data_IF_026503571248
#
_entry.id   IF_026503571248
#
_cell.length_a   1.000
_cell.length_b   1.000
_cell.length_c   1.000
_cell.angle_alpha   90.00
_cell.angle_beta   90.00
_cell.angle_gamma   90.00
#
_symmetry.space_group_name_H-M   'P 1'
#
loop_
_entity.id
_entity.type
_entity.pdbx_description
1 polymer ?
#
# COMPACT_ATOMS: atom_id res chain seq x y z
N UNK A 1 -32.46 -63.27 8.95
CA UNK A 1 -31.35 -64.09 10.00
C UNK A 1 -29.79 -63.26 9.65
N UNK A 2 -29.09 -63.32 10.97
CA UNK A 2 -27.54 -62.66 10.93
C UNK A 2 -27.16 -61.47 10.18
N UNK A 3 -27.04 -59.89 10.97
CA UNK A 3 -26.24 -59.07 10.67
C UNK A 3 -25.44 -58.80 11.70
N UNK A 4 -24.27 -58.56 10.62
CA UNK A 4 -22.96 -57.55 12.23
C UNK A 4 -23.16 -56.69 11.35
N UNK A 5 -22.88 -56.10 12.80
CA UNK A 5 -22.49 -54.76 13.39
C UNK A 5 -21.54 -53.61 12.75
N UNK A 6 -21.91 -52.68 12.66
CA UNK A 6 -21.29 -51.47 12.39
C UNK A 6 -21.38 -50.03 13.69
N UNK A 7 -20.66 -49.67 14.72
CA UNK A 7 -21.25 -48.95 15.53
C UNK A 7 -20.37 -47.97 14.79
N UNK A 8 -21.27 -46.41 14.90
CA UNK A 8 -21.18 -45.17 14.81
C UNK A 8 -20.03 -44.69 15.62
N UNK A 9 -19.51 -43.53 16.01
CA UNK A 9 -19.14 -42.67 16.94
C UNK A 9 -19.38 -40.90 16.40
N UNK A 10 -20.19 -40.51 17.54
CA UNK A 10 -19.99 -39.02 16.67
C UNK A 10 -19.21 -38.06 17.43
N UNK A 11 -19.09 -36.64 17.00
CA UNK A 11 -18.24 -35.93 17.44
C UNK A 11 -18.38 -35.22 19.52
N UNK A 12 -17.26 -35.17 19.28
CA UNK A 12 -17.05 -34.84 20.97
C UNK A 12 -17.12 -33.18 20.67
N UNK A 13 -17.79 -32.22 21.15
CA UNK A 13 -17.51 -30.71 21.29
C UNK A 13 -16.67 -30.10 22.17
N UNK A 14 -15.89 -29.09 21.42
CA UNK A 14 -14.82 -28.61 22.50
C UNK A 14 -15.24 -27.58 23.26
N UNK A 15 -15.69 -27.90 24.79
CA UNK A 15 -15.70 -26.84 25.59
C UNK A 15 -15.18 -26.01 26.28
N UNK A 16 -15.76 -24.77 26.47
CA UNK A 16 -15.34 -23.31 26.38
C UNK A 16 -14.91 -23.46 27.97
N UNK A 17 -13.40 -23.56 28.27
CA UNK A 17 -13.10 -22.86 30.16
C UNK A 17 -12.77 -21.09 29.79
N UNK A 18 -13.61 -20.29 30.00
CA UNK A 18 -13.84 -18.96 30.21
C UNK A 18 -13.07 -19.24 31.92
N UNK A 19 -11.76 -18.49 32.17
CA UNK A 19 -11.19 -18.23 33.35
C UNK A 19 -10.71 -17.05 32.91
N UNK A 20 -11.64 -15.91 33.89
CA UNK A 20 -11.32 -14.73 33.67
C UNK A 20 -10.27 -14.09 33.97
N UNK A 21 -9.59 -13.54 33.48
CA UNK A 21 -8.61 -12.07 33.61
C UNK A 21 -9.84 -11.00 33.37
N UNK A 22 -10.03 -10.16 33.96
CA UNK A 22 -10.52 -8.48 33.67
C UNK A 22 -9.29 -7.96 33.20
N UNK A 23 -9.47 -8.24 31.83
CA UNK A 23 -9.00 -6.78 31.15
C UNK A 23 -9.31 -5.79 30.76
N UNK A 24 -9.28 -4.77 31.42
CA UNK A 24 -9.56 -3.52 31.14
C UNK A 24 -8.71 -3.14 29.75
N UNK A 25 -9.70 -3.19 28.58
CA UNK A 25 -8.67 -3.14 27.30
C UNK A 25 -8.78 -1.29 27.68
N UNK A 26 -7.16 -1.14 27.38
CA UNK A 26 -7.19 0.33 27.03
C UNK A 26 -8.68 1.12 26.24
N UNK A 27 -9.32 1.88 26.64
CA UNK A 27 -10.08 2.42 25.85
C UNK A 27 -9.69 3.52 24.53
N UNK A 28 -9.42 3.01 22.97
CA UNK A 28 -9.01 2.80 22.70
C UNK A 28 -9.51 4.68 22.13
N UNK A 29 -8.99 5.59 22.02
CA UNK A 29 -9.33 7.23 21.38
C UNK A 29 -9.64 6.88 20.16
N UNK A 30 -9.76 5.56 19.50
CA UNK A 30 -10.31 5.86 17.73
C UNK A 30 -11.56 5.93 18.02
N UNK A 31 -12.07 6.78 16.65
CA UNK A 31 -13.30 6.19 16.35
C UNK A 31 -14.06 5.13 16.12
N UNK A 32 -15.22 4.49 16.01
CA UNK A 32 -15.84 3.55 15.52
C UNK A 32 -15.66 3.58 14.29
N UNK A 33 -15.81 1.89 13.76
CA UNK A 33 -15.43 1.40 11.97
C UNK A 33 -16.62 2.44 11.58
N UNK A 34 -16.59 2.35 10.47
CA UNK A 34 -17.34 3.06 9.26
C UNK A 34 -18.15 1.29 9.13
N UNK A 35 -19.05 1.84 8.96
CA UNK A 35 -19.93 0.81 8.25
C UNK A 35 -19.65 0.61 6.89
N UNK A 36 -19.25 -0.72 6.38
CA UNK A 36 -18.62 -1.01 5.07
C UNK A 36 -20.12 -0.71 4.01
N UNK A 37 -21.49 -0.58 4.22
CA UNK A 37 -22.20 -0.33 3.63
C UNK A 37 -22.53 1.24 3.45
N UNK A 38 -22.06 2.27 4.17
CA UNK A 38 -22.28 3.30 4.31
C UNK A 38 -22.31 4.25 3.08
N UNK A 39 -23.18 5.15 2.60
CA UNK A 39 -23.86 5.59 1.79
C UNK A 39 -23.57 4.63 0.07
N UNK A 40 -24.31 3.36 0.23
CA UNK A 40 -24.02 2.43 -0.79
C UNK A 40 -26.32 2.11 -0.93
N UNK A 41 -26.55 2.16 -2.36
CA UNK A 41 -27.91 1.77 -2.33
C UNK A 41 -28.08 0.22 -1.43
N UNK A 42 -29.20 0.31 -0.67
CA UNK A 42 -30.00 -0.72 -0.28
C UNK A 42 -29.83 -1.93 -0.82
N UNK A 43 -29.85 -2.17 -1.74
CA UNK A 43 -29.60 -3.45 -2.93
C UNK A 43 -28.26 -3.61 -3.47
N UNK A 44 -27.07 -4.89 -3.88
CA UNK A 44 -26.41 -5.10 -4.72
C UNK A 44 -27.28 -5.32 -6.14
N UNK A 45 -26.40 -4.73 -6.53
CA UNK A 45 -26.77 -4.76 -8.67
C UNK A 45 -26.74 -5.95 -9.05
N UNK A 46 -25.44 -6.80 -8.36
CA UNK A 46 -25.31 -7.85 -9.00
C UNK A 46 -24.10 -8.61 -7.67
N UNK A 47 -23.65 -9.76 -8.17
CA UNK A 47 -22.71 -10.60 -7.55
C UNK A 47 -21.84 -11.03 -7.91
N UNK A 48 -20.74 -11.20 -7.63
CA UNK A 48 -19.60 -11.35 -8.82
C UNK A 48 -18.85 -12.41 -8.17
N UNK A 49 -19.33 -13.58 -9.53
CA UNK A 49 -18.68 -15.10 -9.29
C UNK A 49 -17.58 -14.86 -9.04
N UNK A 50 -16.71 -16.27 -8.08
CA UNK A 50 -15.44 -16.18 -8.30
C UNK A 50 -14.99 -17.09 -9.69
N UNK A 51 -13.65 -16.63 -10.51
CA UNK A 51 -13.60 -17.59 -11.98
C UNK A 51 -13.76 -19.02 -11.59
N UNK A 52 -14.23 -20.27 -12.35
CA UNK A 52 -13.41 -21.60 -11.94
C UNK A 52 -11.70 -21.34 -12.59
N UNK A 53 -11.33 -22.20 -11.72
CA UNK A 53 -9.94 -22.36 -12.45
C UNK A 53 -9.87 -23.10 -13.83
N UNK A 54 -9.07 -22.35 -15.15
CA UNK A 54 -9.16 -23.57 -16.15
C UNK A 54 -7.65 -23.86 -16.39
N UNK A 55 -7.48 -24.72 -16.85
CA UNK A 55 -6.01 -25.26 -16.56
C UNK A 55 -4.72 -24.65 -18.02
N UNK A 56 -5.66 -24.22 -19.06
CA UNK A 56 -5.33 -23.80 -20.80
C UNK A 56 -5.06 -22.29 -20.23
N UNK A 57 -5.45 -20.94 -19.75
CA UNK A 57 -4.87 -20.22 -19.86
C UNK A 57 -3.27 -19.92 -19.80
N UNK A 58 -2.94 -18.82 -20.55
CA UNK A 58 -1.70 -18.42 -20.14
C UNK A 58 -1.18 -18.10 -19.11
N UNK A 59 0.02 -18.24 -18.71
CA UNK A 59 0.92 -18.05 -17.04
C UNK A 59 0.60 -16.85 -16.94
N UNK A 60 0.28 -15.70 -15.73
CA UNK A 60 0.32 -14.47 -15.52
C UNK A 60 1.80 -13.66 -15.54
N UNK A 61 2.30 -12.83 -15.57
CA UNK A 61 3.66 -12.21 -15.96
C UNK A 61 2.86 -11.00 -15.91
N UNK A 62 3.94 -10.11 -15.40
CA UNK A 62 4.26 -8.56 -15.22
C UNK A 62 5.26 -8.64 -16.38
N UNK A 63 5.04 -7.44 -17.42
CA UNK A 63 5.90 -6.89 -18.27
C UNK A 63 5.82 -5.56 -19.00
N UNK A 64 6.68 -4.71 -19.31
CA UNK A 64 7.20 -3.94 -18.96
C UNK A 64 7.02 -2.49 -18.81
N UNK A 65 7.59 -3.39 -17.25
CA UNK A 65 7.64 -2.39 -15.89
C UNK A 65 8.29 -0.97 -16.08
N UNK A 66 7.62 0.15 -15.74
CA UNK A 66 8.15 1.56 -15.44
C UNK A 66 8.16 2.25 -14.25
N UNK A 67 9.21 2.73 -13.57
CA UNK A 67 8.78 3.62 -13.03
C UNK A 67 8.03 4.39 -13.37
N UNK A 68 7.17 5.16 -12.51
CA UNK A 68 5.61 6.51 -12.96
C UNK A 68 6.22 7.52 -12.09
N UNK A 69 6.35 7.81 -11.16
CA UNK A 69 6.62 7.97 -9.66
C UNK A 69 6.97 7.62 -8.49
N UNK A 70 7.06 8.99 -8.02
CA UNK A 70 6.97 7.95 -6.07
C UNK A 70 6.94 9.46 -5.47
N UNK A 71 6.38 9.26 -3.93
CA UNK A 71 6.20 10.22 -2.74
C UNK A 71 6.67 10.07 -1.70
N UNK A 72 7.01 10.95 -0.52
CA UNK A 72 6.80 10.70 0.96
C UNK A 72 5.93 11.73 1.49
N UNK A 73 5.34 11.13 2.35
CA UNK A 73 3.97 12.23 3.24
C UNK A 73 5.07 12.72 4.19
N UNK A 74 4.77 14.40 4.41
CA UNK A 74 4.98 14.46 5.42
C UNK A 74 3.79 15.20 6.81
N UNK A 75 4.60 15.64 7.84
CA UNK A 75 3.31 15.24 9.08
C UNK A 75 3.32 16.99 8.94
N UNK A 76 2.25 17.25 8.28
CA UNK A 76 1.75 18.44 7.87
C UNK A 76 0.39 18.56 8.49
N UNK A 77 -0.90 20.05 8.79
CA UNK A 77 -1.73 19.52 8.86
C UNK A 77 -2.47 20.06 7.53
N UNK A 78 -2.02 20.38 6.15
CA UNK A 78 -2.40 20.35 5.00
C UNK A 78 -1.84 19.04 4.38
N UNK A 79 -2.10 18.58 3.51
CA UNK A 79 -1.68 17.28 2.54
C UNK A 79 -0.21 18.11 1.93
N UNK A 80 0.58 17.50 2.45
CA UNK A 80 1.65 17.63 1.70
C UNK A 80 2.91 16.65 1.57
N UNK A 81 3.64 16.35 0.21
CA UNK A 81 4.45 15.16 -0.15
C UNK A 81 5.17 15.85 -0.63
N UNK A 82 6.42 15.10 -0.18
CA UNK A 82 7.93 15.17 -1.44
C UNK A 82 7.38 14.16 -2.31
N UNK A 83 8.20 14.87 -3.25
CA UNK A 83 8.60 14.02 -5.04
C UNK A 83 9.30 14.43 -5.42
N UNK A 84 10.34 13.30 -6.02
CA UNK A 84 9.47 11.71 -5.47
C UNK A 84 9.97 10.98 -4.36
N UNK A 85 10.63 11.72 -3.50
CA UNK A 85 10.99 11.26 -2.06
C UNK A 85 11.71 10.27 -2.16
N UNK A 86 12.03 9.54 -1.27
CA UNK A 86 13.37 8.07 -1.15
C UNK A 86 12.49 7.26 0.20
N UNK A 87 12.65 5.81 -0.25
CA UNK A 87 12.07 5.04 1.09
C UNK A 87 13.76 5.41 1.94
N UNK A 88 13.42 4.59 2.97
CA UNK A 88 14.34 4.32 4.38
C UNK A 88 15.52 3.66 3.69
N UNK A 89 16.38 4.11 3.91
CA UNK A 89 18.09 3.03 3.53
C UNK A 89 18.12 1.84 4.69
N UNK A 90 18.33 0.66 4.02
CA UNK A 90 18.70 -0.21 5.03
C UNK A 90 20.38 -0.40 5.39
N UNK A 91 20.45 -0.33 6.36
CA UNK A 91 21.47 -0.23 7.49
C UNK A 91 22.24 -1.27 7.67
N UNK A 92 21.85 -2.69 7.33
CA UNK A 92 22.48 -3.91 7.26
C UNK A 92 23.26 -4.09 9.10
N UNK A 93 22.26 -3.86 9.89
CA UNK A 93 22.81 -3.80 11.33
C UNK A 93 23.22 -5.12 11.10
N UNK A 94 24.37 -5.13 12.26
CA UNK A 94 24.74 -6.76 12.72
C UNK A 94 23.52 -7.41 13.64
N UNK A 95 23.43 -8.12 13.58
CA UNK A 95 22.13 -9.79 14.46
C UNK A 95 23.34 -9.72 15.60
N UNK A 96 23.43 -9.95 16.52
CA UNK A 96 21.68 -9.72 17.25
C UNK A 96 21.50 -8.33 17.81
N UNK A 97 20.12 -7.87 17.85
CA UNK A 97 20.34 -6.04 18.58
C UNK A 97 18.58 -7.02 18.73
N UNK A 98 18.27 -5.78 19.79
CA UNK A 98 16.94 -5.26 20.78
C UNK A 98 16.32 -4.86 19.75
N UNK A 99 15.41 -4.25 20.04
CA UNK A 99 13.88 -3.36 19.78
C UNK A 99 13.04 -3.63 21.02
N UNK A 100 12.61 -2.19 21.33
CA UNK A 100 11.11 -2.60 22.13
C UNK A 100 10.44 -3.04 21.27
N UNK A 101 8.89 -3.56 21.75
CA UNK A 101 7.47 -3.76 20.88
C UNK A 101 6.89 -2.47 21.03
N UNK A 102 6.35 -2.33 20.00
CA UNK A 102 5.33 -1.44 18.72
C UNK A 102 4.09 -0.86 20.08
N UNK A 103 4.02 -0.13 19.58
CA UNK A 103 3.34 1.10 20.64
C UNK A 103 2.90 2.40 19.93
N UNK A 104 1.78 2.78 20.54
CA UNK A 104 0.65 4.10 19.64
C UNK A 104 0.02 3.60 18.52
N UNK A 105 -0.19 4.25 17.28
CA UNK A 105 -1.09 4.39 16.67
C UNK A 105 0.07 3.96 15.09
N UNK A 106 -0.63 2.96 14.58
CA UNK A 106 -0.25 2.43 12.91
C UNK A 106 -1.27 3.22 12.08
N UNK A 107 -0.95 3.76 10.45
CA UNK A 107 -1.97 3.71 9.61
C UNK A 107 -2.48 2.34 9.00
N UNK A 108 -3.64 2.13 8.99
CA UNK A 108 -3.90 1.33 7.98
C UNK A 108 -3.91 1.60 6.47
N UNK A 109 -4.73 2.96 6.76
CA UNK A 109 -4.40 3.35 5.55
C UNK A 109 -3.88 4.82 5.10
N UNK A 110 -2.80 5.67 5.55
CA UNK A 110 -2.37 7.03 4.97
C UNK A 110 -2.71 7.65 3.94
N UNK A 111 -2.69 7.33 2.85
CA UNK A 111 -3.19 7.91 1.84
C UNK A 111 -5.13 8.42 2.14
N UNK A 112 -5.67 7.12 2.38
CA UNK A 112 -7.16 7.62 2.91
C UNK A 112 -7.16 8.61 4.33
N UNK A 113 -5.98 9.01 4.68
CA UNK A 113 -5.94 9.74 6.25
C UNK A 113 -5.50 11.10 5.77
N UNK A 114 -4.67 11.55 5.07
CA UNK A 114 -4.52 12.51 4.90
C UNK A 114 -4.99 13.30 3.16
N UNK A 115 -6.12 12.16 2.42
CA UNK A 115 -6.51 13.16 1.50
C UNK A 115 -8.18 12.27 1.08
N UNK A 116 -8.75 12.29 2.58
CA UNK A 116 -10.06 11.07 2.54
C UNK A 116 -11.07 11.62 0.99
N UNK A 117 -11.28 12.77 0.80
CA UNK A 117 -11.89 12.74 -0.25
C UNK A 117 -10.96 12.28 -1.90
N UNK A 118 -9.66 12.40 -2.12
CA UNK A 118 -9.34 11.91 -3.18
C UNK A 118 -8.10 11.29 -2.97
N UNK A 119 -8.28 9.99 -2.54
CA UNK A 119 -6.99 8.57 -2.19
C UNK A 119 -5.85 8.48 -3.16
N UNK A 120 -6.78 8.44 -4.29
CA UNK A 120 -5.48 8.02 -5.58
C UNK A 120 -5.00 9.22 -5.86
N UNK A 121 -5.47 10.82 -5.64
CA UNK A 121 -5.06 12.14 -6.27
C UNK A 121 -3.01 12.16 -5.99
N UNK A 122 -2.26 12.20 -4.80
CA UNK A 122 -1.48 12.00 -4.37
C UNK A 122 -0.54 11.51 -5.36
N UNK A 123 -0.97 10.03 -5.77
CA UNK A 123 -0.43 9.17 -7.18
C UNK A 123 -0.62 9.80 -8.40
N UNK A 124 -1.40 10.63 -8.77
CA UNK A 124 -1.45 11.26 -9.86
C UNK A 124 -0.42 12.65 -10.14
N UNK A 125 -0.41 13.48 -9.12
CA UNK A 125 0.08 14.17 -8.35
C UNK A 125 1.53 14.02 -8.67
N UNK A 126 2.07 13.11 -8.31
CA UNK A 126 3.85 12.33 -8.29
C UNK A 126 3.84 12.08 -9.38
N UNK A 127 3.08 11.36 -10.05
CA UNK A 127 3.38 11.11 -11.81
C UNK A 127 3.12 12.52 -12.21
N UNK A 128 2.80 13.10 -12.57
CA UNK A 128 2.63 13.97 -13.42
C UNK A 128 3.61 15.14 -13.07
N UNK A 129 3.92 15.51 -11.90
CA UNK A 129 5.51 15.97 -11.23
C UNK A 129 6.48 15.22 -12.12
N UNK A 130 6.64 13.86 -11.74
CA UNK A 130 7.95 13.28 -12.33
C UNK A 130 8.01 13.81 -14.28
N UNK A 131 7.04 13.12 -14.73
CA UNK A 131 6.81 13.39 -15.68
C UNK A 131 6.84 14.74 -16.39
N UNK A 132 6.79 15.78 -16.09
CA UNK A 132 7.20 17.14 -16.21
C UNK A 132 8.55 17.18 -16.20
N UNK A 133 8.98 16.95 -15.15
CA UNK A 133 10.86 17.02 -15.01
C UNK A 133 11.41 16.46 -15.47
N UNK A 134 10.90 15.25 -16.43
CA UNK A 134 11.89 14.37 -17.49
C UNK A 134 11.71 14.87 -18.91
N UNK A 135 10.51 15.89 -18.93
CA UNK A 135 10.09 16.31 -20.47
C UNK A 135 9.04 15.55 -21.15
N UNK A 136 8.41 14.74 -20.59
CA UNK A 136 7.58 13.72 -20.97
C UNK A 136 6.24 13.57 -20.83
N UNK A 137 5.25 13.63 -21.04
CA UNK A 137 3.98 13.43 -20.93
C UNK A 137 3.69 11.97 -20.59
N UNK A 138 3.14 11.94 -19.33
CA UNK A 138 2.41 10.69 -19.39
C UNK A 138 1.07 10.48 -19.82
N UNK A 139 0.40 9.26 -20.52
CA UNK A 139 -0.64 9.29 -21.14
C UNK A 139 -1.60 8.20 -20.38
N UNK A 140 -2.28 8.89 -19.33
CA UNK A 140 -2.72 8.50 -18.87
C UNK A 140 -4.28 7.96 -19.13
N UNK A 141 -4.66 8.54 -20.22
CA UNK A 141 -5.93 8.38 -21.16
C UNK A 141 -5.77 6.13 -22.22
N UNK A 142 -4.66 6.15 -22.17
CA UNK A 142 -3.84 4.76 -22.20
C UNK A 142 -4.15 3.64 -21.13
N UNK A 143 -4.46 4.16 -19.73
CA UNK A 143 -4.32 3.10 -18.89
C UNK A 143 -5.54 2.43 -18.01
N UNK A 144 -5.48 1.23 -18.47
CA UNK A 144 -6.99 0.52 -18.22
C UNK A 144 -7.44 0.68 -16.26
N UNK A 145 -5.94 0.64 -15.90
CA UNK A 145 -6.56 0.43 -13.74
C UNK A 145 -5.50 1.69 -13.09
N UNK A 146 -5.75 2.50 -12.14
CA UNK A 146 -5.23 3.33 -11.66
C UNK A 146 -5.36 2.20 -9.98
N UNK A 147 -4.39 2.10 -9.32
CA UNK A 147 -4.51 1.23 -8.39
C UNK A 147 -3.84 1.41 -7.17
N UNK A 148 -4.24 1.15 -5.63
CA UNK A 148 -3.44 0.61 -4.83
C UNK A 148 -2.96 -1.40 -5.06
N UNK A 149 -1.93 -1.77 -4.43
CA UNK A 149 -1.63 -3.02 -4.30
C UNK A 149 -2.94 -3.75 -3.51
N UNK A 150 -2.96 -2.99 -2.41
CA UNK A 150 -3.51 -3.39 -1.05
C UNK A 150 -4.84 -3.71 -1.95
N UNK A 151 -5.94 -3.06 -3.01
CA UNK A 151 -6.95 -3.31 -3.61
C UNK A 151 -6.99 -4.67 -4.31
N UNK A 152 -5.80 -4.83 -5.04
CA UNK A 152 -5.61 -6.37 -5.88
C UNK A 152 -4.94 -7.06 -4.22
N UNK A 153 -4.88 -7.25 -3.62
CA UNK A 153 -4.39 -8.16 -2.75
C UNK A 153 -5.49 -8.49 -1.91
N UNK A 154 -6.64 -8.01 -1.84
CA UNK A 154 -8.11 -8.06 -1.20
C UNK A 154 -8.87 -8.73 -2.13
N UNK A 155 -8.49 -8.61 -3.74
CA UNK A 155 -9.09 -9.60 -4.23
C UNK A 155 -8.50 -11.25 -4.74
N UNK A 156 -7.44 -10.98 -4.37
CA UNK A 156 -6.77 -12.28 -4.63
C UNK A 156 -6.99 -13.31 -2.98
N UNK A 157 -6.84 -12.70 -1.99
CA UNK A 157 -7.31 -13.39 -0.92
C UNK A 157 -8.88 -13.43 -1.11
N UNK A 158 -9.71 -12.65 -1.48
CA UNK A 158 -11.11 -13.49 -1.75
C UNK A 158 -11.55 -14.39 -3.10
N UNK A 159 -10.24 -14.51 -4.19
CA UNK A 159 -10.38 -15.36 -4.67
C UNK A 159 -9.19 -16.89 -3.79
N UNK A 160 -8.80 -16.85 -3.67
CA UNK A 160 -7.89 -17.92 -3.02
C UNK A 160 -9.34 -18.77 -1.93
N UNK A 161 -9.94 -18.06 -1.39
CA UNK A 161 -10.62 -18.62 -0.24
C UNK A 161 -10.61 -18.34 0.92
N UNK A 162 -11.37 -19.39 2.15
CA UNK A 162 -10.99 -19.26 3.09
C UNK A 162 -11.66 -18.42 4.17
N UNK A 163 -10.79 -18.34 5.04
CA UNK A 163 -11.80 -17.07 6.34
C UNK A 163 -11.38 -15.51 5.87
N UNK A 164 -12.17 -14.73 4.96
CA UNK A 164 -11.75 -13.77 4.52
C UNK A 164 -12.07 -12.28 5.32
N UNK A 165 -11.64 -11.51 5.69
CA UNK A 165 -11.98 -10.04 6.20
C UNK A 165 -12.62 -9.61 5.27
N UNK A 166 -13.76 -8.61 5.59
CA UNK A 166 -14.89 -7.75 5.02
C UNK A 166 -14.00 -6.62 4.31
N UNK A 167 -13.46 -6.22 2.89
CA UNK A 167 -13.62 -5.15 2.44
C UNK A 167 -14.06 -4.15 0.92
N UNK A 168 -13.99 -2.86 1.29
CA UNK A 168 -14.90 -2.48 0.49
C UNK A 168 -13.41 -1.76 -0.91
N UNK A 169 -14.21 -1.55 -2.09
CA UNK A 169 -13.16 -1.13 -3.23
C UNK A 169 -14.26 -0.68 -3.52
N UNK A 170 -13.63 0.94 -3.94
CA UNK A 170 -14.91 2.05 -4.48
C UNK A 170 -14.13 2.35 -5.89
N UNK A 171 -15.04 2.44 -6.62
CA UNK A 171 -14.69 2.52 -7.97
C UNK A 171 -15.57 3.60 -9.27
N UNK A 172 -14.42 4.27 -9.79
CA UNK A 172 -15.12 5.32 -10.92
C UNK A 172 -14.60 4.84 -12.25
N UNK A 173 -15.41 5.08 -13.65
CA UNK A 173 -14.79 5.40 -14.59
C UNK A 173 -14.18 6.83 -14.84
N UNK A 174 -12.73 6.53 -15.42
CA UNK A 174 -12.19 8.36 -16.08
C UNK A 174 -11.87 7.89 -17.18
N UNK A 175 -12.82 8.75 -18.07
CA UNK A 175 -12.20 8.79 -19.52
C UNK A 175 -13.35 7.47 -20.10
N UNK A 176 -12.84 6.80 -21.85
CA UNK A 176 -13.57 6.29 -22.25
C UNK A 176 -13.49 4.73 -21.33
N UNK A 177 -12.17 4.18 -20.26
CA UNK A 177 -12.06 3.14 -20.20
C UNK A 177 -11.09 2.86 -19.20
N UNK A 178 -10.93 3.73 -18.55
CA UNK A 178 -9.66 3.74 -17.23
C UNK A 178 -10.41 3.44 -16.06
N UNK A 179 -10.44 2.56 -15.30
CA UNK A 179 -10.97 2.15 -13.75
C UNK A 179 -10.09 2.89 -12.71
N UNK A 180 -10.53 3.50 -12.02
CA UNK A 180 -10.23 4.02 -10.82
C UNK A 180 -10.50 3.43 -9.46
N UNK A 181 -9.70 2.18 -9.14
CA UNK A 181 -9.26 1.58 -7.69
C UNK A 181 -9.64 2.07 -6.66
N UNK A 182 -10.46 2.86 -5.89
CA UNK A 182 -9.95 3.84 -4.93
C UNK A 182 -10.29 3.06 -3.40
N UNK A 183 -9.26 2.67 -3.00
CA UNK A 183 -9.06 2.33 -1.50
C UNK A 183 -10.21 2.81 -0.57
N UNK A 184 -10.73 1.89 0.31
CA UNK A 184 -11.59 2.15 1.13
C UNK A 184 -11.27 1.29 2.52
N UNK A 185 -11.10 1.74 3.74
CA UNK A 185 -10.74 1.00 5.22
C UNK A 185 -12.07 1.39 5.69
N UNK A 186 -12.51 0.65 6.60
CA UNK A 186 -13.48 1.22 8.22
C UNK A 186 -13.01 2.02 8.71
N UNK A 187 -11.59 2.16 8.86
CA UNK A 187 -10.99 3.44 9.97
C UNK A 187 -9.51 3.13 9.29
N UNK A 188 -9.01 4.48 9.49
CA UNK A 188 -7.56 4.88 8.78
C UNK A 188 -6.70 4.70 9.79
N UNK A 189 -6.48 4.57 11.25
CA UNK A 189 -5.36 4.33 11.96
C UNK A 189 -5.99 2.86 13.05
N UNK A 190 -4.22 2.23 13.31
CA UNK A 190 -4.92 1.12 14.37
C UNK A 190 -4.31 1.32 15.77
N UNK A 191 -4.72 0.99 17.30
CA UNK A 191 -3.91 1.03 17.95
C UNK A 191 -3.27 -0.57 18.25
N UNK A 192 -1.69 0.13 18.33
CA UNK A 192 -1.09 -1.03 18.28
C UNK A 192 -0.62 -1.98 19.44
N UNK A 193 -0.86 -3.42 19.09
CA UNK A 193 -0.92 -4.28 20.52
C UNK A 193 0.16 -4.23 21.62
N UNK A 194 0.53 -3.94 21.45
CA UNK A 194 2.32 -3.86 22.31
C UNK A 194 2.45 -4.82 22.09
N UNK A 195 2.59 -6.09 21.21
CA UNK A 195 3.03 -7.24 21.28
C UNK A 195 3.79 -7.50 19.90
N UNK A 196 3.62 -6.37 18.78
CA UNK A 196 4.44 -6.92 17.37
C UNK A 196 5.96 -6.33 17.31
N UNK A 197 6.78 -6.06 17.17
CA UNK A 197 8.11 -5.80 16.59
C UNK A 197 8.15 -5.22 15.36
N UNK A 198 7.35 -5.23 14.47
CA UNK A 198 7.67 -5.08 12.66
C UNK A 198 8.32 -3.25 12.77
N UNK A 199 7.32 -2.43 13.07
CA UNK A 199 7.70 -0.97 12.95
C UNK A 199 8.87 -0.27 13.88
N UNK A 200 9.26 -0.89 15.31
CA UNK A 200 10.22 -0.55 15.74
C UNK A 200 11.48 -1.25 14.95
N UNK A 201 11.59 -2.27 14.48
CA UNK A 201 12.11 -3.01 13.64
C UNK A 201 13.12 -2.35 12.56
N UNK A 202 11.47 -2.03 11.78
CA UNK A 202 12.16 -1.15 10.78
C UNK A 202 12.71 0.09 10.76
N UNK A 203 12.36 0.80 11.81
CA UNK A 203 13.09 1.66 12.29
C UNK A 203 14.15 1.67 12.70
N UNK A 204 14.34 0.71 13.31
CA UNK A 204 16.41 0.36 13.74
C UNK A 204 17.05 0.09 12.78
N UNK A 205 16.35 -0.33 12.19
CA UNK A 205 17.09 -1.29 10.78
C UNK A 205 17.38 -0.07 9.35
N UNK A 206 16.96 0.92 9.63
CA UNK A 206 16.79 1.58 8.73
C UNK A 206 16.76 3.17 9.02
N UNK A 207 17.51 3.97 8.13
CA UNK A 207 17.72 5.41 8.27
C UNK A 207 16.58 6.18 6.99
N UNK A 208 16.18 7.49 7.84
CA UNK A 208 15.50 8.21 6.53
C UNK A 208 16.56 8.72 5.10
N UNK A 209 16.54 9.02 4.22
CA UNK A 209 17.05 9.13 3.17
C UNK A 209 17.11 10.76 2.95
N UNK A 210 18.47 11.44 2.50
CA UNK A 210 18.45 13.01 2.42
C UNK A 210 17.58 13.50 1.86
N UNK A 211 16.54 14.34 2.29
CA UNK A 211 15.74 14.98 1.83
C UNK A 211 14.87 15.03 2.27
N UNK A 212 14.35 13.43 3.14
CA UNK A 212 13.22 12.51 3.35
C UNK A 212 12.80 12.85 5.00
N UNK A 213 13.80 13.65 5.62
CA UNK A 213 14.12 13.32 7.11
C UNK A 213 13.13 13.89 8.07
N UNK A 214 12.16 14.13 7.58
CA UNK A 214 10.51 14.50 8.48
C UNK A 214 9.71 13.90 7.91
N UNK A 215 9.55 12.80 6.90
CA UNK A 215 8.75 12.07 5.98
C UNK A 215 8.13 10.68 7.16
N UNK A 216 7.12 10.50 6.31
CA UNK A 216 6.13 9.32 7.22
C UNK A 216 6.26 8.11 6.55
N UNK A 217 5.77 8.30 5.31
CA UNK A 217 6.00 6.48 4.80
C UNK A 217 6.22 7.10 3.46
N UNK A 218 7.21 6.02 2.27
CA UNK A 218 7.33 6.34 1.06
C UNK A 218 6.19 5.25 -0.03
N UNK A 219 5.68 6.41 -0.85
CA UNK A 219 5.14 5.12 -1.77
C UNK A 219 5.53 5.75 -3.27
N UNK A 220 5.68 3.90 -3.79
CA UNK A 220 6.23 4.14 -5.19
C UNK A 220 5.07 3.48 -6.23
N UNK A 221 5.48 4.59 -7.26
CA UNK A 221 4.04 4.18 -8.72
C UNK A 221 4.94 3.44 -9.64
N UNK A 222 3.86 2.39 -10.06
CA UNK A 222 4.96 1.80 -11.12
C UNK A 222 3.42 1.98 -12.21
N UNK A 223 4.25 1.66 -13.68
CA UNK A 223 3.26 1.28 -14.71
C UNK A 223 3.65 -0.05 -15.32
N UNK A 224 2.78 -0.95 -15.31
CA UNK A 224 2.77 -2.15 -16.03
C UNK A 224 2.07 -2.78 -17.11
N UNK A 225 2.32 -3.75 -17.81
CA UNK A 225 1.39 -4.35 -18.18
C UNK A 225 1.18 -6.31 -17.47
N UNK A 226 -0.04 -6.14 -17.15
CA UNK A 226 -0.77 -7.66 -16.82
C UNK A 226 -1.92 -8.54 -17.54
N UNK A 227 -0.87 -9.19 -18.60
CA UNK A 227 -1.42 -9.63 -19.31
C UNK A 227 -2.47 -9.15 -20.40
N UNK A 228 -1.93 -7.84 -21.24
CA UNK A 228 -2.61 -6.85 -21.83
C UNK A 228 -3.38 -5.91 -20.88
N UNK A 229 -3.32 -6.06 -19.85
CA UNK A 229 -3.83 -4.74 -19.15
C UNK A 229 -3.03 -3.81 -18.43
N UNK A 230 -3.16 -2.27 -19.34
CA UNK A 230 -2.26 -1.37 -18.54
C UNK A 230 -2.57 -0.94 -17.35
N UNK A 231 -2.03 -1.23 -16.14
CA UNK A 231 -1.39 -1.19 -14.71
C UNK A 231 -1.12 -0.01 -14.66
N UNK A 232 -1.43 1.49 -13.80
CA UNK A 232 -0.89 2.19 -12.63
C UNK A 232 -0.86 1.53 -11.26
N UNK A 233 -0.01 1.35 -10.59
CA UNK A 233 0.06 0.67 -8.91
C UNK A 233 1.09 1.44 -8.30
N UNK A 234 0.47 2.03 -6.96
CA UNK A 234 0.85 2.18 -5.93
C UNK A 234 0.90 1.75 -4.87
N UNK A 235 2.03 1.50 -3.91
CA UNK A 235 2.62 0.95 -3.32
C UNK A 235 3.33 0.97 -1.80
N UNK A 236 3.59 1.24 -0.77
CA UNK A 236 4.68 1.53 0.27
C UNK A 236 5.72 0.64 0.11
N UNK A 237 7.20 1.29 -0.18
CA UNK A 237 8.17 0.93 0.12
C UNK A 237 8.95 1.07 1.53
N UNK A 238 9.30 -0.30 2.46
CA UNK A 238 9.66 -0.29 3.52
C UNK A 238 11.05 0.12 3.75
N UNK A 239 12.47 -0.29 2.49
CA UNK A 239 13.36 -0.06 2.76
C UNK A 239 14.14 0.20 1.17
N UNK A 240 14.85 0.57 0.62
CA UNK A 240 16.08 0.56 -0.18
C UNK A 240 17.56 0.09 0.27
N UNK A 241 18.04 -0.85 -0.52
CA UNK A 241 19.64 -1.20 -0.64
C UNK A 241 20.65 0.39 -0.95
N UNK A 242 21.04 1.07 -0.19
CA UNK A 242 21.88 2.05 -0.33
C UNK A 242 22.89 1.33 -1.68
N UNK A 243 22.71 2.56 -2.94
CA UNK A 243 23.58 2.39 -3.73
C UNK A 243 25.34 2.66 -3.18
N UNK A 244 26.14 2.08 -3.21
CA UNK A 244 27.48 2.49 -3.20
C UNK A 244 26.99 3.45 -3.96
N UNK A 245 27.45 5.24 -3.28
CA UNK A 245 28.12 6.09 -4.07
C UNK A 245 29.39 5.55 -4.39
N UNK A 246 29.88 5.45 -5.80
CA UNK A 246 31.36 5.57 -6.00
C UNK A 246 32.05 6.55 -4.96
N UNK A 247 32.98 6.15 -4.21
CA UNK A 247 33.95 6.24 -3.67
C UNK A 247 34.95 7.06 -4.17
N UNK A 248 34.65 8.13 -5.24
CA UNK A 248 35.48 8.27 -5.88
C UNK A 248 35.31 10.10 -5.40
N UNK A 249 35.97 10.80 -3.60
CA UNK A 249 36.10 11.94 -3.90
C UNK A 249 37.11 11.64 -4.72
N UNK A 250 37.05 12.78 -5.13
CA UNK A 250 38.42 13.62 -5.98
C UNK A 250 39.10 14.05 -4.69
N UNK A 251 40.69 13.54 -4.87
CA UNK A 251 41.58 14.25 -3.97
C UNK A 251 41.85 15.53 -4.25
N UNK A 252 40.99 16.17 -3.83
CA UNK A 252 41.45 17.74 -3.68
C UNK A 252 42.79 18.07 -3.25
N UNK A 253 43.51 18.20 -3.72
CA UNK A 253 44.72 19.19 -3.13
C UNK A 253 44.14 20.63 -2.98
N UNK A 254 44.61 21.02 -1.86
CA UNK A 254 44.41 21.85 -1.08
C UNK A 254 44.71 23.90 -1.93
N UNK A 255 43.34 24.24 -2.84
CA UNK A 255 43.91 25.64 -3.48
C UNK A 255 43.37 26.40 -2.54
N UNK A 256 44.30 27.67 -2.16
CA UNK A 256 44.34 28.80 -1.92
C UNK A 256 42.70 29.74 -1.71
N UNK A 257 42.60 30.53 -0.47
CA UNK A 257 40.90 30.74 -0.48
C UNK A 257 40.57 32.21 -1.70
N UNK A 258 39.93 32.17 -2.45
CA UNK A 258 39.46 33.46 -3.17
C UNK A 258 37.92 33.54 -3.18
N UNK A 259 37.17 34.58 -2.70
CA UNK A 259 36.39 35.09 -3.13
C UNK A 259 35.14 34.73 -2.97
N UNK A 260 34.17 35.06 -2.00
CA UNK A 260 33.13 35.47 -1.93
C UNK A 260 31.97 35.27 -2.77
N UNK A 261 30.74 34.02 -2.32
CA UNK A 261 29.40 34.25 -2.72
C UNK A 261 28.18 34.83 -1.15
N UNK A 262 27.58 35.50 -1.12
CA UNK A 262 26.70 36.85 -0.30
C UNK A 262 25.95 35.31 0.49
N UNK A 263 26.58 36.20 1.83
CA UNK A 263 25.75 35.76 3.03
C UNK A 263 24.19 36.36 3.10
N UNK A 264 23.45 37.07 1.88
CA UNK A 264 22.58 37.45 1.74
C UNK A 264 21.42 36.44 1.17
N UNK A 265 22.09 35.60 0.78
CA UNK A 265 20.40 34.42 -0.07
C UNK A 265 20.29 33.63 0.99
N UNK A 266 21.09 33.56 1.65
CA UNK A 266 20.54 32.58 3.22
C UNK A 266 19.90 32.99 4.06
N UNK A 267 19.46 34.89 4.26
CA UNK A 267 18.57 35.48 5.07
C UNK A 267 17.42 35.58 4.35
N UNK A 268 17.05 35.62 3.13
CA UNK A 268 15.74 35.77 2.52
C UNK A 268 14.59 34.15 2.74
N UNK A 269 15.32 33.35 3.42
CA UNK A 269 14.62 31.70 3.77
C UNK A 269 14.31 31.90 5.23
N UNK A 270 14.81 32.45 6.34
CA UNK A 270 14.30 32.27 7.26
C UNK A 270 13.50 33.82 8.12
N UNK A 271 13.01 34.88 7.13
CA UNK A 271 11.86 35.80 7.11
C UNK A 271 10.24 35.67 7.24
N UNK A 272 10.36 34.08 7.12
CA UNK A 272 8.34 33.76 7.14
C UNK A 272 8.34 32.95 8.19
N UNK A 273 9.10 32.86 9.53
CA UNK A 273 8.47 32.35 10.87
C UNK A 273 7.67 32.87 11.64
N UNK A 274 6.58 33.58 11.77
CA UNK A 274 5.37 33.69 12.66
C UNK A 274 4.95 32.78 13.73
N UNK A 275 5.44 32.36 14.77
CA UNK A 275 4.85 31.88 16.20
C UNK A 275 3.61 32.14 16.29
N UNK A 276 2.88 31.17 16.34
CA UNK A 276 1.23 31.41 16.55
C UNK A 276 1.66 30.07 17.89
N UNK A 277 1.61 30.48 19.12
CA UNK A 277 1.14 29.44 20.31
C UNK A 277 -0.45 29.25 20.13
N UNK A 278 -0.52 27.70 19.98
CA UNK A 278 -1.68 26.97 20.10
C UNK A 278 -1.79 26.03 21.02
N UNK A 279 -2.45 26.19 21.99
CA UNK A 279 -3.06 24.87 22.98
C UNK A 279 -3.56 23.63 22.66
N UNK A 280 -3.05 22.73 23.10
CA UNK A 280 -3.74 21.15 23.12
C UNK A 280 -4.92 21.18 23.44
N UNK A 281 -5.80 21.28 22.96
CA UNK A 281 -7.07 20.80 23.01
C UNK A 281 -8.14 21.40 22.30
N UNK A 282 -8.64 21.20 21.14
CA UNK A 282 -9.24 21.27 19.86
C UNK A 282 -9.43 20.40 18.83
N UNK A 283 -10.67 19.18 18.36
CA UNK A 283 -11.03 18.56 17.86
C UNK A 283 -11.11 19.47 16.18
N UNK A 284 -10.72 19.01 15.14
CA UNK A 284 -11.43 19.90 14.09
C UNK A 284 -12.73 19.21 13.36
N UNK A 285 -13.41 19.83 13.94
CA UNK A 285 -15.12 20.47 13.51
C UNK A 285 -14.91 21.32 12.36
N UNK A 286 -16.00 20.89 11.52
CA UNK A 286 -15.92 21.97 10.12
C UNK A 286 -14.73 21.43 9.14
N UNK A 287 -15.01 20.48 8.35
CA UNK A 287 -13.82 20.95 7.17
C UNK A 287 -14.93 21.42 6.23
N UNK A 288 -14.48 22.60 5.83
CA UNK A 288 -14.81 23.29 4.85
C UNK A 288 -14.65 22.42 3.51
N UNK A 289 -15.60 22.88 2.50
CA UNK A 289 -15.40 22.62 1.06
C UNK A 289 -13.49 23.12 0.51
N UNK A 290 -12.88 22.27 0.69
CA UNK A 290 -11.53 23.02 0.32
C UNK A 290 -10.22 22.56 0.45
N UNK A 291 -9.80 21.57 0.54
CA UNK A 291 -8.28 20.44 0.35
C UNK A 291 -8.87 19.61 -0.56
N UNK A 292 -8.39 20.27 -2.03
CA UNK A 292 -8.19 19.44 -3.20
C UNK A 292 -6.98 19.75 -3.68
N UNK A 293 -6.22 20.28 -3.26
CA UNK A 293 -4.90 20.74 -3.38
C UNK A 293 -3.89 19.70 -2.26
N UNK A 294 -2.77 19.17 -3.01
CA UNK A 294 -1.65 18.44 -2.60
C UNK A 294 -0.46 19.67 -2.82
N UNK A 295 0.37 19.58 -1.91
CA UNK A 295 1.34 20.44 -1.74
C UNK A 295 2.80 19.85 -1.67
N UNK A 296 3.50 20.27 -3.17
CA UNK A 296 4.49 19.02 -3.32
C UNK A 296 5.47 20.14 -3.10
N UNK A 297 6.53 19.49 -2.00
CA UNK A 297 8.01 19.41 -2.17
C UNK A 297 8.98 18.43 -2.81
N UNK A 298 9.78 19.64 -3.56
CA UNK A 298 10.57 18.80 -4.50
C UNK A 298 11.93 17.95 -3.25
N UNK A 299 12.10 17.23 -3.24
CA UNK A 299 13.04 16.12 -2.59
C UNK A 299 13.20 14.66 -2.71
N UNK A 300 14.16 14.21 -1.93
CA UNK A 300 14.26 12.71 -2.14
C UNK A 300 15.04 12.87 -3.63
N UNK A 301 15.03 11.43 -3.82
CA UNK A 301 16.18 10.95 -4.84
C UNK A 301 15.27 9.52 -5.46
N UNK A 302 15.03 9.14 -6.71
CA UNK A 302 14.24 8.10 -7.77
C UNK A 302 15.28 7.32 -7.03
N UNK A 303 14.58 6.19 -6.37
CA UNK A 303 15.80 4.73 -6.55
C UNK A 303 15.50 3.87 -7.29
N UNK A 304 16.37 3.01 -7.49
CA UNK A 304 16.13 1.76 -8.83
C UNK A 304 14.93 0.89 -8.41
N UNK A 305 14.10 0.14 -8.90
CA UNK A 305 12.83 -0.61 -8.53
C UNK A 305 13.95 -2.11 -8.29
N UNK A 306 15.23 -2.23 -8.75
CA UNK A 306 16.19 -3.57 -8.00
C UNK A 306 16.71 -3.58 -6.53
N UNK A 307 16.80 -1.57 -6.11
CA UNK A 307 17.16 -1.65 -4.92
C UNK A 307 16.29 -1.50 -3.95
N UNK A 308 15.00 -1.95 -4.30
CA UNK A 308 13.42 -1.98 -3.03
C UNK A 308 13.69 -2.90 -2.28
N UNK A 309 12.90 -2.83 -1.38
CA UNK A 309 13.40 -4.48 -0.32
C UNK A 309 11.61 -3.97 0.62
N UNK A 310 10.96 -5.11 1.06
CA UNK A 310 9.84 -5.45 2.11
C UNK A 310 10.90 -6.10 2.98
N UNK A 311 10.76 -5.41 3.99
CA UNK A 311 10.97 -5.79 5.40
C UNK A 311 9.31 -6.45 6.40
N UNK A 312 9.84 -8.10 6.41
CA UNK A 312 8.96 -8.60 7.48
C UNK A 312 9.70 -9.41 8.73
N UNK A 313 8.93 -9.41 9.82
CA UNK A 313 9.44 -9.63 11.35
C UNK A 313 7.79 -10.93 11.44
N UNK A 314 9.04 -12.28 11.94
CA UNK A 314 8.22 -13.20 12.67
C UNK A 314 8.97 -13.59 13.82
N UNK A 315 8.20 -14.46 14.67
CA UNK A 315 8.55 -14.21 16.05
C UNK A 315 9.33 -15.71 15.36
N UNK A 316 10.20 -16.32 16.61
CA UNK A 316 10.84 -17.60 16.63
C UNK A 316 9.91 -18.76 16.27
N UNK A 317 8.71 -19.12 16.97
CA UNK A 317 8.01 -19.67 16.86
C UNK A 317 7.41 -20.02 15.86
N UNK A 318 6.89 -18.60 14.94
CA UNK A 318 6.46 -18.55 13.81
C UNK A 318 7.14 -18.48 12.48
N UNK A 319 8.25 -18.48 12.62
CA UNK A 319 8.98 -18.41 11.31
C UNK A 319 9.34 -19.42 10.46
N UNK A 320 9.50 -20.66 11.00
CA UNK A 320 9.16 -22.08 10.14
C UNK A 320 8.04 -22.04 9.17
N UNK A 321 6.89 -21.65 10.44
CA UNK A 321 5.39 -21.68 9.05
C UNK A 321 4.87 -20.10 8.63
N UNK A 322 6.11 -19.79 7.89
CA UNK A 322 6.10 -18.62 7.50
C UNK A 322 5.10 -18.80 6.06
N UNK A 323 3.82 -18.21 5.81
CA UNK A 323 3.12 -18.08 4.65
C UNK A 323 3.53 -17.64 3.77
N UNK A 324 4.16 -17.96 2.49
CA UNK A 324 4.56 -17.36 1.46
C UNK A 324 3.42 -17.58 0.69
N UNK A 325 2.60 -17.73 0.49
CA UNK A 325 0.97 -18.05 -0.02
C UNK A 325 0.56 -16.45 -0.04
N UNK A 326 0.64 -15.94 1.30
CA UNK A 326 -0.28 -15.12 1.41
C UNK A 326 0.95 -13.23 1.24
N UNK A 327 2.28 -13.72 1.78
CA UNK A 327 3.31 -12.48 1.00
C UNK A 327 3.95 -12.77 -0.67
N UNK A 328 3.40 -14.12 -0.91
CA UNK A 328 4.33 -13.73 -2.53
C UNK A 328 3.32 -12.80 -3.40
N UNK A 329 2.17 -12.50 -3.37
CA UNK A 329 1.29 -11.54 -3.89
C UNK A 329 2.00 -10.08 -3.85
N UNK A 330 2.47 -9.48 -2.37
CA UNK A 330 3.03 -8.79 -2.44
C UNK A 330 4.09 -8.15 -3.48
N UNK A 331 4.52 -8.86 -3.26
CA UNK A 331 6.25 -9.03 -4.11
C UNK A 331 5.86 -8.83 -5.52
N UNK A 332 5.13 -10.25 -5.97
CA UNK A 332 4.78 -10.06 -7.48
C UNK A 332 3.93 -8.41 -7.93
N UNK A 333 3.06 -8.29 -7.08
CA UNK A 333 2.28 -7.10 -7.57
C UNK A 333 2.89 -5.61 -7.87
N UNK A 334 4.35 -5.83 -6.89
CA UNK A 334 4.84 -4.32 -6.83
C UNK A 334 6.16 -4.62 -7.64
N UNK A 335 6.46 -5.72 -7.97
CA UNK A 335 8.24 -5.85 -8.52
C UNK A 335 8.85 -5.87 -7.65
N UNK A 336 8.77 -6.21 -6.40
CA UNK A 336 9.98 -5.94 -5.08
C UNK A 336 10.66 -7.30 -5.29
N UNK A 337 12.16 -6.85 -5.69
CA UNK A 337 12.77 -7.71 -5.74
C UNK A 337 13.38 -8.43 -4.49
N UNK A 338 13.47 -7.47 -3.95
CA UNK A 338 14.13 -7.81 -2.20
C UNK A 338 13.00 -8.15 -0.88
N UNK A 339 13.07 -9.74 -0.23
CA UNK A 339 12.36 -9.25 1.17
C UNK A 339 13.33 -10.17 1.63
N UNK A 340 13.30 -9.52 2.97
CA UNK A 340 14.29 -9.28 4.11
C UNK A 340 12.98 -10.29 5.01
N UNK A 341 13.17 -11.12 5.56
CA UNK A 341 12.33 -12.11 6.80
C UNK A 341 13.61 -11.77 7.99
N UNK A 342 13.29 -11.10 8.96
CA UNK A 342 13.79 -10.77 10.08
C UNK A 342 13.27 -11.66 11.63
N UNK A 343 14.08 -12.38 12.15
CA UNK A 343 13.35 -13.64 12.90
C UNK A 343 13.88 -12.95 14.73
N UNK A 344 12.94 -12.77 15.37
CA UNK A 344 12.97 -12.38 16.14
C UNK A 344 12.58 -12.92 18.12
N UNK A 345 13.06 -13.15 19.17
CA UNK A 345 12.71 -13.80 20.20
C UNK A 345 12.27 -12.74 21.15
N UNK A 346 10.54 -11.97 21.10
CA UNK A 346 10.24 -10.74 22.09
C UNK A 346 11.00 -9.83 21.72
N UNK A 347 11.07 -9.19 20.33
CA UNK A 347 12.06 -8.09 20.22
C UNK A 347 13.66 -8.05 20.05
N UNK A 348 14.56 -9.25 20.44
CA UNK A 348 15.49 -9.60 20.59
C UNK A 348 15.60 -10.06 18.64
N UNK A 349 16.22 -9.19 17.74
CA UNK A 349 15.82 -10.32 16.47
C UNK A 349 17.97 -10.85 16.37
N UNK A 350 17.76 -12.12 15.92
CA UNK A 350 18.95 -13.05 16.36
C UNK A 350 19.04 -13.60 14.36
N UNK A 351 17.93 -13.84 13.40
CA UNK A 351 18.57 -14.26 12.00
C UNK A 351 17.59 -13.17 11.08
N UNK A 352 18.45 -13.20 10.12
CA UNK A 352 17.86 -12.77 8.95
C UNK A 352 18.17 -13.60 7.93
N UNK A 353 16.77 -13.83 7.30
CA UNK A 353 16.78 -14.43 5.70
C UNK A 353 16.36 -13.31 4.80
N UNK A 354 17.20 -13.26 3.66
CA UNK A 354 17.23 -12.45 2.48
C UNK A 354 17.02 -13.70 1.43
N UNK A 355 15.47 -13.35 0.71
CA UNK A 355 15.21 -13.94 -0.59
C UNK A 355 14.88 -12.75 -1.44
N UNK A 356 14.81 -12.95 -2.90
CA UNK A 356 14.67 -12.75 -4.09
C UNK A 356 13.14 -13.17 -4.90
N UNK A 357 12.82 -12.19 -5.40
CA UNK A 357 11.41 -12.42 -6.20
C UNK A 357 11.98 -13.25 -7.26
N UNK A 358 13.11 -12.93 -8.13
CA UNK A 358 13.51 -14.13 -8.92
C UNK A 358 13.97 -15.03 -9.03
N UNK A 359 14.17 -15.51 -7.54
CA UNK A 359 15.49 -16.56 -7.03
C UNK A 359 14.24 -17.94 -7.78
N UNK A 360 15.13 -19.08 -8.72
CA UNK A 360 14.46 -20.20 -8.90
C UNK A 360 13.54 -20.85 -7.93
N UNK A 361 13.74 -21.20 -6.19
CA UNK A 361 12.99 -21.30 -5.36
C UNK A 361 11.36 -20.82 -5.70
N UNK A 362 11.49 -19.35 -5.59
CA UNK A 362 10.43 -18.47 -5.27
C UNK A 362 9.63 -18.74 -6.87
N UNK A 363 10.17 -18.59 -7.70
CA UNK A 363 9.32 -18.79 -9.28
C UNK A 363 8.88 -20.11 -9.22
N UNK A 364 10.02 -21.06 -8.93
CA UNK A 364 8.67 -22.91 -8.99
C UNK A 364 7.58 -22.62 -8.06
N UNK A 365 7.81 -22.63 -6.82
CA UNK A 365 6.83 -21.73 -5.74
C UNK A 365 5.55 -21.35 -6.43
N UNK A 366 6.27 -20.21 -7.09
CA UNK A 366 4.72 -19.31 -7.30
C UNK A 366 3.45 -19.92 -8.26
N UNK A 367 4.60 -20.78 -9.46
CA UNK A 367 3.86 -21.48 -10.60
C UNK A 367 2.74 -22.22 -10.36
N UNK A 368 3.22 -23.25 -9.52
CA UNK A 368 2.26 -24.19 -8.69
C UNK A 368 1.06 -23.79 -7.84
N UNK A 369 1.57 -22.52 -6.92
CA UNK A 369 0.40 -22.38 -5.69
C UNK A 369 0.00 -21.29 -6.20
N UNK A 370 0.60 -20.11 -6.67
CA UNK A 370 -0.18 -18.53 -6.79
C UNK A 370 -0.76 -18.41 -8.34
N UNK A 371 0.05 -18.91 -9.46
CA UNK A 371 -0.78 -18.36 -11.11
C UNK A 371 -1.92 -18.93 -11.05
N UNK A 372 -2.73 -20.04 -10.70
CA UNK A 372 -3.59 -20.32 -10.49
C UNK A 372 -5.04 -19.03 -9.99
N UNK A 373 -4.33 -18.53 -9.15
CA UNK A 373 -5.31 -17.28 -7.96
C UNK A 373 -5.20 -16.08 -9.33
N UNK A 374 -3.85 -15.89 -9.66
CA UNK A 374 -3.80 -14.66 -10.47
C UNK A 374 -4.43 -15.15 -11.74
N UNK A 375 -4.46 -16.52 -12.24
CA UNK A 375 -5.24 -16.00 -14.01
C UNK A 375 -6.63 -16.04 -13.36
N UNK A 376 -7.31 -16.14 -12.13
CA UNK A 376 -8.94 -15.70 -11.72
C UNK A 376 -8.67 -13.88 -11.91
N UNK A 377 -7.47 -13.90 -11.02
CA UNK A 377 -7.75 -12.11 -10.71
C UNK A 377 -7.58 -11.39 -11.86
N UNK A 378 -6.74 -11.77 -13.11
CA UNK A 378 -7.00 -11.42 -14.55
C UNK A 378 -8.36 -11.17 -14.78
N UNK A 379 -9.54 -12.78 -15.00
CA UNK A 379 -10.50 -12.70 -15.05
C UNK A 379 -11.35 -11.85 -14.45
N UNK A 380 -11.58 -11.39 -13.19
CA UNK A 380 -12.09 -10.71 -12.49
C UNK A 380 -11.91 -9.35 -12.31
N UNK A 381 -10.64 -8.68 -13.49
CA UNK A 381 -10.84 -7.26 -13.51
C UNK A 381 -11.09 -7.42 -15.06
N UNK A 382 -11.29 -8.31 -16.11
CA UNK A 382 -12.25 -8.01 -17.25
C UNK A 382 -13.59 -7.95 -16.65
N UNK A 383 -13.86 -8.82 -16.10
CA UNK A 383 -15.41 -8.56 -15.43
C UNK A 383 -15.76 -6.68 -15.05
N UNK A 384 -14.68 -6.80 -13.92
CA UNK A 384 -14.84 -5.27 -13.45
C UNK A 384 -14.54 -4.28 -14.43
N UNK A 385 -14.10 -4.19 -15.03
CA UNK A 385 -13.37 -2.87 -16.25
C UNK A 385 -15.49 -3.10 -17.26
N UNK A 386 -15.83 -4.32 -17.24
CA UNK A 386 -16.76 -4.66 -18.64
C UNK A 386 -17.82 -3.76 -17.64
N UNK A 387 -18.10 -3.70 -16.23
CA UNK A 387 -19.10 -3.17 -15.26
C UNK A 387 -19.05 -1.73 -14.98
N UNK A 388 -17.56 -1.39 -15.32
CA UNK A 388 -17.07 0.03 -14.70
C UNK A 388 -17.66 0.45 -16.40
N UNK A 389 -17.57 0.14 -17.42
CA UNK A 389 -17.75 0.80 -18.93
C UNK A 389 -19.48 0.41 -18.77
N UNK A 390 -20.08 -0.32 -18.33
CA UNK A 390 -21.52 -0.40 -18.71
C UNK A 390 -22.23 0.74 -18.25
N UNK A 391 -21.74 0.87 -16.89
CA UNK A 391 -22.26 1.84 -16.15
C UNK A 391 -21.76 3.42 -16.41
N UNK A 392 -20.58 3.63 -17.02
CA UNK A 392 -20.26 4.83 -18.13
C UNK A 392 -19.61 5.70 -16.57
N UNK A 393 -19.22 6.82 -16.74
CA UNK A 393 -18.38 7.60 -16.19
C UNK A 393 -19.38 8.47 -15.05
N UNK A 394 -20.59 8.51 -14.83
CA UNK A 394 -21.30 8.84 -14.15
C UNK A 394 -21.25 7.58 -12.94
N UNK A 395 -21.22 6.51 -13.64
CA UNK A 395 -21.56 5.48 -12.82
C UNK A 395 -20.55 5.44 -11.60
N UNK A 396 -21.32 4.93 -9.76
CA UNK A 396 -20.28 5.42 -8.90
C UNK A 396 -20.90 3.77 -8.21
N UNK A 397 -19.93 2.81 -7.90
CA UNK A 397 -19.88 1.30 -8.35
C UNK A 397 -18.93 1.44 -6.56
N UNK A 398 -19.38 0.19 -5.84
CA UNK A 398 -18.50 -0.16 -4.91
C UNK A 398 -18.54 -1.80 -4.76
N UNK A 399 -17.52 -2.51 -4.82
CA UNK A 399 -17.09 -3.85 -4.70
C UNK A 399 -16.91 -4.15 -3.22
N UNK A 400 -18.39 -4.82 -2.49
CA UNK A 400 -18.04 -4.99 -1.50
C UNK A 400 -17.84 -6.54 -0.95
N UNK A 401 -16.96 -7.07 -0.39
CA UNK A 401 -17.09 -8.91 -0.01
C UNK A 401 -17.39 -8.87 1.28
N UNK A 402 -18.55 -9.51 1.95
CA UNK A 402 -18.86 -9.78 3.35
C UNK A 402 -19.31 -11.38 3.13
N UNK A 403 -18.57 -11.64 4.26
CA UNK A 403 -18.59 -13.28 4.68
C UNK A 403 -18.11 -14.36 3.33
N UNK A 404 -17.32 -13.94 2.20
CA UNK A 404 -16.55 -14.55 1.62
C UNK A 404 -17.39 -14.52 -0.10
N UNK A 405 -19.11 -13.51 0.10
CA UNK A 405 -19.59 -13.12 -1.06
C UNK A 405 -19.38 -12.03 -1.87
N UNK A 406 -18.53 -11.50 -2.56
CA UNK A 406 -18.31 -10.21 -3.65
C UNK A 406 -19.30 -9.98 -4.26
N UNK A 407 -19.77 -8.62 -3.79
CA UNK A 407 -21.38 -8.44 -4.14
C UNK A 407 -20.89 -6.82 -4.89
N UNK A 408 -21.83 -6.33 -6.26
CA UNK A 408 -21.80 -4.97 -7.01
C UNK A 408 -22.70 -3.96 -5.86
N UNK A 409 -22.61 -3.31 -5.52
CA UNK A 409 -23.07 -2.07 -5.00
C UNK A 409 -22.98 -0.05 -6.09
N UNK A 410 -23.91 0.18 -6.24
CA UNK A 410 -24.48 1.55 -6.23
C UNK A 410 -24.26 2.72 -5.14
N UNK A 411 -22.92 3.53 -5.32
CA UNK A 411 -23.09 4.65 -4.40
C UNK A 411 -24.03 5.85 -4.39
N UNK A 412 -24.98 5.93 -3.55
CA UNK A 412 -25.67 7.23 -3.50
C UNK A 412 -25.21 8.51 -3.93
N UNK A 413 -24.14 8.71 -3.22
CA UNK A 413 -23.22 9.89 -3.87
C UNK A 413 -22.90 9.92 -5.10
N UNK A 414 -22.39 10.90 -5.79
CA UNK A 414 -21.95 11.68 -6.99
C UNK A 414 -21.02 11.94 -6.86
N UNK A 415 -20.15 12.37 -5.83
CA UNK A 415 -18.63 12.64 -5.16
C UNK A 415 -17.86 11.30 -6.18
N UNK A 416 -17.34 12.09 -6.75
CA UNK A 416 -16.10 11.54 -7.71
C UNK A 416 -14.55 11.72 -6.76
N UNK A 417 -14.13 10.30 -7.32
CA UNK A 417 -12.89 9.43 -6.73
C UNK A 417 -11.52 10.67 -6.85
N UNK A 418 -11.93 11.47 -7.83
CA UNK A 418 -10.55 12.42 -8.07
C UNK A 418 -11.68 14.03 -8.28
N UNK A 419 -10.52 14.82 -8.51
CA UNK A 419 -11.34 16.32 -8.80
C UNK A 419 -11.45 16.18 -10.74
N UNK A 420 -12.07 17.25 -10.87
CA UNK A 420 -12.61 17.30 -12.31
C UNK A 420 -11.64 17.63 -13.38
N UNK A 421 -11.12 18.41 -12.91
CA UNK A 421 -9.67 18.53 -13.60
C UNK A 421 -8.58 17.53 -13.94
N UNK A 422 -8.60 16.79 -12.60
CA UNK A 422 -7.84 15.68 -12.86
C UNK A 422 -8.36 14.35 -13.65
N UNK A 423 -9.75 14.11 -13.78
CA UNK A 423 -10.36 13.72 -14.64
C UNK A 423 -9.68 13.53 -15.64
N UNK A 424 -9.69 14.72 -16.08
CA UNK A 424 -9.68 14.75 -17.78
C UNK A 424 -8.30 14.73 -18.17
N UNK A 425 -7.69 14.23 -17.53
CA UNK A 425 -6.28 13.64 -18.26
C UNK A 425 -6.51 12.06 -18.78
N UNK A 426 -7.53 11.25 -18.37
CA UNK A 426 -8.10 10.42 -18.79
C UNK A 426 -9.01 10.55 -20.02
N UNK A 427 -9.15 12.13 -20.64
CA UNK A 427 -10.18 12.07 -21.55
C UNK A 427 -9.35 12.11 -23.26
N UNK A 428 -9.64 11.56 -24.14
CA UNK A 428 -9.10 11.64 -25.74
C UNK A 428 -10.23 11.96 -26.42
#
# INVERSE_FOLDING_TARGET
>A
MSGYSYRGRNPRGYSSYTQGYSKTSPTSNLPPDRDILQGLAKSPLQTVARPPTPSTDKEIKITNLHYAGSYNWVEKPSPTIIVPGSPREWLNKSLPYQVHADDGFSFKDQNGYRSPNAVLLPLITAVDEMSKRNGDDFDWASIDFVTDRNNLRKLLRWIAGGTINDFRIDLQLAGKHTVLFNRWEDRYKEQMSGRTFGFNFEKASTRPAPGCVDSTGHHRIVRYDLNGLKMVVRFEVDACIASEAPTSAPKSTPAKPGSSANVDDLIGALSGVTLSTAVPGSSPSTVADGAREIIVIHGGAEVPQSAIVELTTRSERNAASFDFKESYPQLFLSQTPHHFLAVHERGRFTRMTKRQLESPEIKNLAVDIIQPDLKKLRRVLDVIMALAIKHGERGRLSLVCQGGDLKVYERVSDKSCLPDDILQRFDV
#
